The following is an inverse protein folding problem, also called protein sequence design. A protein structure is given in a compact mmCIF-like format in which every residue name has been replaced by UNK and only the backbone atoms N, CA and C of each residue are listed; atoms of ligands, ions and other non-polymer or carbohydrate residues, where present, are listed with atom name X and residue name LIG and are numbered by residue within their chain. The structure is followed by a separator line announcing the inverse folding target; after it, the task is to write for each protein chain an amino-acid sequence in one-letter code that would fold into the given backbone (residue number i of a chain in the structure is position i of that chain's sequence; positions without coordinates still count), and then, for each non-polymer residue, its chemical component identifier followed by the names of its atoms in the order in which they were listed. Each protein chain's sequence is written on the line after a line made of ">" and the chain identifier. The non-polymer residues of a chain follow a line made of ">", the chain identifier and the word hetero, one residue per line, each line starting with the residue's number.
data_IF_629863140063
#
_entry.id   IF_629863140063
#
_cell.length_a   1.000
_cell.length_b   1.000
_cell.length_c   1.000
_cell.angle_alpha   90.00
_cell.angle_beta   90.00
_cell.angle_gamma   90.00
#
_symmetry.space_group_name_H-M   'P 1'
#
loop_
_entity.id
_entity.type
_entity.pdbx_description
1 polymer ?
#
# COMPACT_ATOMS: atom_id res chain seq x y z
N UNK A 1 -21.47 4.73 11.67
CA UNK A 1 -23.06 4.56 10.84
C UNK A 1 -23.74 3.55 11.85
N UNK A 2 -23.27 1.71 11.62
CA UNK A 2 -24.14 1.09 12.70
C UNK A 2 -23.67 0.93 14.16
N UNK A 3 -23.18 1.44 14.92
CA UNK A 3 -23.08 1.74 16.44
C UNK A 3 -23.83 3.17 17.00
N UNK A 4 -24.50 3.79 16.38
CA UNK A 4 -25.27 5.20 16.64
C UNK A 4 -25.96 4.07 16.97
N UNK A 5 -26.72 4.48 18.66
CA UNK A 5 -27.94 4.16 19.59
C UNK A 5 -27.52 3.00 19.75
N UNK A 6 -26.22 1.86 20.22
CA UNK A 6 -25.63 1.08 20.87
C UNK A 6 -25.69 1.06 21.42
N UNK A 7 -25.72 1.86 22.92
CA UNK A 7 -25.05 2.09 24.32
C UNK A 7 -24.59 0.68 24.64
N UNK A 8 -25.48 -0.42 24.33
CA UNK A 8 -24.49 -1.55 25.25
C UNK A 8 -22.82 -2.08 24.90
N UNK A 9 -22.60 -1.03 23.35
CA UNK A 9 -21.04 -1.49 22.73
C UNK A 9 -20.21 0.12 23.41
N UNK A 10 -20.75 0.65 24.23
CA UNK A 10 -20.15 2.10 24.42
C UNK A 10 -19.11 1.86 25.35
N UNK A 11 -18.97 1.07 26.44
CA UNK A 11 -18.22 0.31 27.36
C UNK A 11 -17.19 -0.25 26.55
N UNK A 12 -17.16 -1.29 25.64
CA UNK A 12 -16.16 -1.59 24.94
C UNK A 12 -15.12 -0.31 23.83
N UNK A 13 -16.26 0.61 23.35
CA UNK A 13 -15.74 1.51 22.63
C UNK A 13 -14.53 2.03 23.41
N UNK A 14 -15.27 2.67 24.24
CA UNK A 14 -14.56 3.21 25.47
C UNK A 14 -13.55 2.92 25.96
N UNK A 15 -13.23 1.38 26.26
CA UNK A 15 -12.27 0.36 26.98
C UNK A 15 -11.07 0.85 25.70
N UNK A 16 -11.95 0.61 24.38
CA UNK A 16 -10.61 1.23 22.99
C UNK A 16 -10.45 2.23 22.51
N UNK A 17 -11.03 3.14 22.65
CA UNK A 17 -10.60 4.52 22.57
C UNK A 17 -9.19 4.92 24.17
N UNK A 18 -9.42 4.36 24.98
CA UNK A 18 -8.51 4.55 26.20
C UNK A 18 -7.21 3.73 26.05
N UNK A 19 -7.09 2.84 24.98
CA UNK A 19 -5.91 2.07 24.75
C UNK A 19 -5.38 1.29 25.63
N UNK A 20 -6.59 0.41 26.41
CA UNK A 20 -6.85 -0.20 27.23
C UNK A 20 -7.02 -2.07 26.71
N UNK A 21 -5.98 -1.51 25.73
CA UNK A 21 -5.31 -3.52 25.17
C UNK A 21 -5.56 -4.72 26.25
N UNK A 22 -5.52 -4.22 27.22
CA UNK A 22 -5.81 -5.41 28.26
C UNK A 22 -7.08 -5.92 29.10
N UNK A 23 -8.12 -4.98 28.01
CA UNK A 23 -9.77 -5.03 28.20
C UNK A 23 -10.37 -5.50 27.28
N UNK A 24 -10.15 -4.72 26.10
CA UNK A 24 -10.62 -5.20 24.82
C UNK A 24 -9.66 -4.85 23.49
N UNK A 25 -9.82 -5.91 22.56
CA UNK A 25 -8.81 -5.37 21.22
C UNK A 25 -10.14 -5.94 20.16
N UNK A 26 -9.89 -4.75 19.07
CA UNK A 26 -10.48 -4.98 18.09
C UNK A 26 -10.14 -6.22 16.69
N UNK A 27 -10.62 -6.68 16.34
CA UNK A 27 -10.03 -7.72 15.32
C UNK A 27 -11.14 -7.73 13.95
N UNK A 28 -10.69 -7.93 13.21
CA UNK A 28 -11.24 -7.56 11.54
C UNK A 28 -11.49 -8.63 11.12
N UNK A 29 -11.75 -9.91 10.72
CA UNK A 29 -11.31 -11.46 10.43
C UNK A 29 -11.90 -11.40 9.59
N UNK A 30 -11.41 -10.50 8.03
CA UNK A 30 -12.19 -10.89 7.15
C UNK A 30 -12.03 -11.48 5.93
N UNK A 31 -10.45 -12.46 5.57
CA UNK A 31 -10.01 -13.08 4.52
C UNK A 31 -10.72 -14.30 4.94
N UNK A 32 -10.45 -15.63 4.26
CA UNK A 32 -10.72 -16.48 4.50
C UNK A 32 -9.73 -17.40 3.44
N UNK A 33 -9.19 -18.87 4.07
CA UNK A 33 -8.19 -19.33 3.49
C UNK A 33 -8.31 -19.35 2.24
N UNK A 34 -9.67 -19.47 1.28
CA UNK A 34 -9.65 -19.72 -0.71
C UNK A 34 -10.55 -18.09 -0.71
N UNK A 35 -10.79 -17.54 -0.13
CA UNK A 35 -11.19 -15.94 -0.08
C UNK A 35 -10.32 -14.97 0.37
N UNK A 36 -9.73 -14.40 -0.60
CA UNK A 36 -9.12 -13.00 -0.22
C UNK A 36 -9.57 -11.70 -0.69
N UNK A 37 -10.14 -11.79 -1.99
CA UNK A 37 -10.57 -11.21 -3.46
C UNK A 37 -11.74 -10.94 -3.32
N UNK A 38 -12.59 -12.21 -3.09
CA UNK A 38 -14.33 -12.49 -3.86
C UNK A 38 -14.72 -12.57 -2.77
N UNK A 39 -15.21 -11.45 -1.78
CA UNK A 39 -15.91 -11.17 -1.06
C UNK A 39 -17.32 -11.72 -0.62
N UNK A 40 -18.04 -11.45 -2.11
CA UNK A 40 -19.02 -11.92 -2.09
C UNK A 40 -19.38 -13.71 -2.36
N UNK A 41 -18.43 -14.38 -2.29
CA UNK A 41 -18.80 -15.76 -2.11
C UNK A 41 -17.63 -16.17 -1.41
N UNK A 42 -17.30 -15.63 0.25
CA UNK A 42 -17.48 -16.09 1.83
C UNK A 42 -18.39 -17.07 1.86
N UNK A 43 -17.17 -18.64 2.45
CA UNK A 43 -18.37 -19.70 3.03
C UNK A 43 -18.55 -19.42 4.45
N UNK A 44 -17.96 -18.79 5.06
CA UNK A 44 -18.48 -19.22 6.42
C UNK A 44 -20.62 -18.35 6.49
N UNK A 45 -21.06 -19.15 7.07
CA UNK A 45 -22.23 -18.73 6.98
C UNK A 45 -22.82 -18.26 8.68
N UNK A 46 -23.56 -17.26 8.92
CA UNK A 46 -24.17 -16.48 10.25
C UNK A 46 -25.83 -16.89 9.46
N UNK A 47 -26.33 -17.66 10.20
CA UNK A 47 -28.13 -17.96 10.00
C UNK A 47 -29.00 -17.70 11.03
N UNK A 48 -29.85 -17.12 10.64
CA UNK A 48 -30.93 -16.41 11.97
C UNK A 48 -31.45 -17.73 12.18
N UNK A 49 -31.46 -17.87 13.58
CA UNK A 49 -32.36 -18.75 14.60
C UNK A 49 -33.83 -18.90 14.34
N UNK A 50 -34.85 -19.04 14.70
CA UNK A 50 -36.28 -19.30 14.40
C UNK A 50 -36.91 -17.67 15.82
N UNK A 51 -35.37 -18.43 17.40
CA UNK A 51 -35.81 -17.85 18.20
C UNK A 51 -35.33 -16.37 18.28
N UNK A 52 -34.78 -16.23 17.06
CA UNK A 52 -33.41 -14.77 17.66
C UNK A 52 -32.38 -15.49 17.93
N UNK A 53 -31.24 -14.67 17.39
CA UNK A 53 -29.74 -15.17 17.56
C UNK A 53 -29.25 -15.27 15.75
N UNK A 54 -27.91 -15.66 16.06
CA UNK A 54 -27.39 -16.11 14.88
C UNK A 54 -26.68 -17.40 15.31
N UNK A 55 -26.53 -18.35 14.18
CA UNK A 55 -25.63 -19.71 14.41
C UNK A 55 -24.53 -18.89 13.25
N UNK A 56 -23.48 -18.81 13.54
CA UNK A 56 -21.99 -19.11 12.80
C UNK A 56 -21.22 -19.85 13.18
N UNK A 57 -20.92 -20.28 11.42
CA UNK A 57 -20.11 -21.95 11.47
C UNK A 57 -19.37 -21.25 9.48
N UNK A 58 -18.27 -22.52 9.83
CA UNK A 58 -17.29 -22.60 9.15
C UNK A 58 -18.05 -24.11 8.54
N UNK A 59 -18.13 -23.51 6.89
CA UNK A 59 -19.02 -24.80 6.24
C UNK A 59 -17.53 -25.61 5.77
N UNK A 60 -16.39 -25.00 5.90
CA UNK A 60 -15.15 -26.10 5.22
C UNK A 60 -13.81 -25.60 5.46
N UNK A 61 -12.91 -26.28 4.96
CA UNK A 61 -11.45 -25.45 5.70
C UNK A 61 -11.13 -24.31 5.04
N UNK A 62 -11.44 -24.17 3.18
CA UNK A 62 -11.57 -23.32 2.40
C UNK A 62 -12.36 -21.60 3.45
N UNK A 63 -13.46 -21.79 4.10
CA UNK A 63 -13.90 -20.85 4.28
C UNK A 63 -13.27 -20.59 5.94
N UNK A 64 -12.14 -21.22 6.65
CA UNK A 64 -11.75 -21.13 7.89
C UNK A 64 -11.04 -19.71 7.68
N UNK A 65 -11.04 -19.04 8.59
CA UNK A 65 -10.43 -17.17 8.32
C UNK A 65 -8.75 -16.82 8.96
N UNK A 66 -8.29 -16.46 8.40
CA UNK A 66 -7.17 -16.27 8.35
C UNK A 66 -7.12 -14.81 9.01
N UNK A 67 -6.57 -14.80 10.54
CA UNK A 67 -6.55 -13.80 11.69
C UNK A 67 -5.29 -13.25 11.56
N UNK A 68 -4.75 -12.28 12.19
CA UNK A 68 -3.62 -11.82 13.24
C UNK A 68 -4.48 -11.51 14.77
N UNK A 69 -3.92 -12.75 15.09
CA UNK A 69 -3.81 -12.31 16.87
C UNK A 69 -2.63 -12.07 17.32
N UNK A 70 -2.37 -10.93 18.24
CA UNK A 70 -1.19 -10.74 19.04
C UNK A 70 -1.46 -12.10 20.34
N UNK A 71 -0.65 -12.69 20.79
CA UNK A 71 -0.36 -13.65 21.92
C UNK A 71 -1.78 -13.27 22.77
N UNK A 72 -2.58 -13.90 23.03
CA UNK A 72 -3.57 -13.89 24.57
C UNK A 72 -2.51 -12.59 25.81
N UNK A 73 -3.04 -11.76 25.53
CA UNK A 73 -2.18 -10.26 26.60
C UNK A 73 -2.43 -11.02 27.43
N UNK A 74 -1.85 -11.81 28.64
CA UNK A 74 -2.05 -12.55 29.79
C UNK A 74 -3.58 -13.59 29.94
N UNK A 75 -3.62 -13.97 29.18
CA UNK A 75 -4.92 -14.99 29.12
C UNK A 75 -6.49 -14.54 29.30
N UNK A 76 -6.01 -13.58 28.72
CA UNK A 76 -7.60 -12.64 28.17
C UNK A 76 -7.99 -12.68 26.70
N UNK A 77 -9.41 -12.58 26.82
CA UNK A 77 -10.17 -12.47 25.80
C UNK A 77 -9.89 -11.59 25.03
N UNK A 78 -9.82 -11.96 23.44
CA UNK A 78 -9.70 -10.80 22.75
C UNK A 78 -11.13 -10.46 22.07
N UNK A 79 -11.42 -9.54 21.75
CA UNK A 79 -12.98 -8.89 21.42
C UNK A 79 -12.29 -8.98 19.93
N UNK A 80 -12.06 -9.96 19.18
CA UNK A 80 -13.20 -9.75 17.53
C UNK A 80 -14.58 -9.51 17.77
N UNK A 81 -15.17 -9.31 16.55
CA UNK A 81 -16.10 -9.31 15.80
C UNK A 81 -17.18 -10.72 16.55
N UNK A 82 -16.00 -11.69 16.30
CA UNK A 82 -16.39 -13.11 16.83
C UNK A 82 -15.27 -13.51 17.31
N UNK A 83 -15.37 -14.14 18.48
CA UNK A 83 -14.17 -14.70 19.02
C UNK A 83 -14.45 -16.42 19.71
N UNK A 84 -15.55 -16.68 19.65
CA UNK A 84 -15.60 -18.19 19.98
C UNK A 84 -15.17 -19.45 18.84
N UNK A 85 -14.15 -18.99 18.23
CA UNK A 85 -13.55 -19.92 17.24
C UNK A 85 -11.88 -20.90 17.91
N UNK A 86 -12.23 -22.16 16.99
CA UNK A 86 -11.19 -23.14 17.53
C UNK A 86 -9.77 -22.28 16.13
N UNK A 87 -8.54 -22.05 16.86
CA UNK A 87 -7.65 -21.28 16.42
C UNK A 87 -6.64 -22.47 16.16
N UNK A 88 -5.87 -22.13 15.04
CA UNK A 88 -4.26 -23.27 15.09
C UNK A 88 -3.28 -21.68 14.48
N UNK A 89 -2.01 -21.62 15.52
CA UNK A 89 -1.35 -20.91 15.19
C UNK A 89 -0.40 -21.24 13.91
N UNK A 90 -0.32 -19.72 13.01
CA UNK A 90 0.98 -20.21 11.89
C UNK A 90 1.86 -19.98 12.65
N UNK A 91 3.05 -20.86 11.89
CA UNK A 91 4.73 -21.09 11.66
C UNK A 91 4.70 -18.95 11.85
N UNK A 92 5.71 -18.57 12.38
CA UNK A 92 6.21 -17.30 12.21
C UNK A 92 6.93 -17.02 10.37
N UNK A 93 6.46 -15.63 10.11
CA UNK A 93 6.74 -14.87 8.50
C UNK A 93 8.16 -14.47 8.78
N UNK A 94 8.28 -13.96 7.50
CA UNK A 94 9.38 -12.95 7.25
C UNK A 94 8.80 -11.80 7.08
N UNK A 95 9.22 -10.91 8.05
CA UNK A 95 8.38 -9.79 8.22
C UNK A 95 7.15 -9.79 9.60
N UNK A 96 6.49 -8.70 9.83
CA UNK A 96 5.41 -8.58 10.63
C UNK A 96 5.85 -9.84 12.17
N UNK A 97 7.01 -9.67 12.08
CA UNK A 97 7.03 -10.54 13.96
C UNK A 97 6.62 -10.13 15.32
N UNK A 98 6.12 -8.76 15.38
CA UNK A 98 5.08 -9.09 16.42
C UNK A 98 3.49 -9.25 16.53
N UNK A 99 3.63 -10.10 15.15
CA UNK A 99 1.98 -10.74 15.00
C UNK A 99 2.31 -12.32 15.19
N UNK A 100 1.09 -12.66 15.54
CA UNK A 100 0.67 -14.51 15.43
C UNK A 100 -0.61 -14.99 14.42
N UNK A 101 -0.01 -14.85 13.36
CA UNK A 101 -1.11 -15.13 12.55
C UNK A 101 -1.64 -16.49 12.57
N UNK A 102 -3.59 -16.88 12.79
CA UNK A 102 -3.94 -17.83 13.13
C UNK A 102 -4.95 -18.29 11.83
N UNK A 103 -5.31 -19.40 11.93
CA UNK A 103 -6.77 -19.68 10.99
C UNK A 103 -7.53 -19.64 12.08
N UNK A 104 -9.00 -19.02 12.01
CA UNK A 104 -10.29 -19.37 13.32
C UNK A 104 -10.91 -20.00 12.13
N UNK A 105 -11.71 -21.06 12.97
CA UNK A 105 -12.74 -21.92 12.23
C UNK A 105 -13.89 -22.01 13.58
N UNK A 106 -15.23 -21.56 12.92
CA UNK A 106 -15.90 -20.99 14.03
C UNK A 106 -17.17 -22.80 13.75
N UNK A 107 -17.48 -23.58 14.82
CA UNK A 107 -18.28 -24.94 14.97
C UNK A 107 -19.54 -24.64 15.87
N UNK A 108 -20.60 -24.12 14.69
CA UNK A 108 -22.01 -23.68 15.32
C UNK A 108 -22.28 -22.76 16.12
N UNK A 109 -21.42 -21.70 16.44
CA UNK A 109 -21.11 -20.53 17.36
C UNK A 109 -21.97 -19.51 17.21
N UNK A 110 -22.99 -20.01 18.40
CA UNK A 110 -24.14 -19.19 19.03
C UNK A 110 -24.05 -17.37 19.19
N UNK A 111 -24.33 -16.50 18.57
CA UNK A 111 -24.15 -15.32 18.74
C UNK A 111 -26.22 -14.78 19.27
N UNK A 112 -25.74 -14.10 19.95
CA UNK A 112 -27.21 -13.36 20.27
C UNK A 112 -27.31 -12.48 19.07
N UNK A 113 -28.59 -11.46 18.64
CA UNK A 113 -29.62 -11.01 17.71
C UNK A 113 -28.45 -9.90 17.44
N UNK A 114 -28.01 -9.01 19.10
CA UNK A 114 -27.16 -7.67 19.16
C UNK A 114 -25.86 -7.72 18.49
N UNK A 115 -25.48 -9.41 17.97
CA UNK A 115 -23.78 -9.33 17.42
C UNK A 115 -24.02 -8.57 15.99
N UNK A 116 -25.34 -8.73 15.37
CA UNK A 116 -25.43 -7.91 14.38
C UNK A 116 -24.88 -6.67 14.31
N UNK A 117 -24.57 -6.10 13.55
CA UNK A 117 -24.43 -4.85 13.50
C UNK A 117 -24.59 -3.65 12.52
N UNK A 118 -25.89 -3.55 12.61
CA UNK A 118 -26.54 -2.55 11.45
C UNK A 118 -27.99 -3.93 11.50
N UNK A 119 -28.51 -3.53 10.12
CA UNK A 119 -30.24 -4.24 10.04
C UNK A 119 -29.65 -5.34 8.88
N UNK A 120 -30.62 -6.63 8.92
CA UNK A 120 -30.60 -7.37 8.30
C UNK A 120 -31.76 -6.64 6.63
N UNK A 121 -30.73 -5.76 6.39
CA UNK A 121 -31.09 -5.11 5.01
C UNK A 121 -29.96 -6.10 3.37
N UNK A 122 -30.74 -6.46 2.88
CA UNK A 122 -30.03 -7.08 1.77
C UNK A 122 -30.26 -5.93 0.48
N UNK A 123 -30.66 -4.73 0.78
CA UNK A 123 -30.37 -3.43 -0.43
C UNK A 123 -29.27 -2.92 -0.02
N UNK A 124 -28.66 -2.85 1.10
CA UNK A 124 -27.24 -2.00 1.05
C UNK A 124 -26.13 -2.72 0.12
N UNK A 125 -25.99 -1.93 -0.77
CA UNK A 125 -24.43 -2.37 -1.83
C UNK A 125 -23.17 -2.41 -0.31
N UNK A 126 -22.57 -3.44 -0.79
CA UNK A 126 -21.68 -4.04 -0.20
C UNK A 126 -20.09 -3.23 -0.13
N UNK A 127 -20.69 -2.52 -0.84
CA UNK A 127 -19.12 -1.26 -1.28
C UNK A 127 -19.00 -0.34 -0.12
N UNK A 128 -20.47 -0.27 -0.12
CA UNK A 128 -20.54 0.96 1.35
C UNK A 128 -19.88 0.62 2.17
N UNK A 129 -19.85 -0.75 2.93
CA UNK A 129 -19.32 -1.28 4.13
C UNK A 129 -17.62 -1.76 4.04
N UNK A 130 -17.48 -1.32 2.80
CA UNK A 130 -16.24 -1.36 2.83
C UNK A 130 -15.38 0.22 2.93
N UNK A 131 -15.56 0.73 2.87
CA UNK A 131 -15.52 2.87 2.66
C UNK A 131 -13.73 2.28 3.66
N UNK A 132 -13.27 1.85 4.55
CA UNK A 132 -12.31 1.38 5.52
C UNK A 132 -11.03 0.63 4.79
N UNK A 133 -11.43 0.70 3.99
CA UNK A 133 -10.04 -0.44 3.16
C UNK A 133 -9.72 1.09 2.23
N UNK A 134 -10.56 2.01 2.01
CA UNK A 134 -9.81 3.25 1.09
C UNK A 134 -8.61 3.72 2.07
N UNK A 135 -9.20 4.29 3.54
CA UNK A 135 -9.00 4.31 4.32
C UNK A 135 -7.16 3.83 4.97
N UNK A 136 -7.51 2.75 4.77
CA UNK A 136 -6.50 1.63 4.93
C UNK A 136 -5.16 1.72 3.90
N UNK A 137 -5.73 1.92 3.06
CA UNK A 137 -5.04 1.99 1.66
C UNK A 137 -4.17 3.57 1.43
N UNK A 138 -4.80 4.36 1.76
CA UNK A 138 -4.00 5.31 2.40
C UNK A 138 -2.99 5.45 3.39
N UNK A 139 -3.35 5.08 4.43
CA UNK A 139 -2.41 4.67 5.51
C UNK A 139 -1.39 3.89 5.45
N UNK A 140 -1.41 2.40 4.73
CA UNK A 140 -0.16 2.15 4.45
C UNK A 140 0.91 2.88 3.28
N UNK A 141 0.25 3.58 2.32
CA UNK A 141 1.24 4.62 1.76
C UNK A 141 1.90 5.73 2.57
N UNK A 142 1.39 5.82 3.60
CA UNK A 142 2.16 7.27 4.43
C UNK A 142 3.11 5.68 5.47
N UNK A 143 2.76 4.53 5.85
CA UNK A 143 3.72 4.14 6.27
C UNK A 143 5.20 3.39 5.32
N UNK A 144 5.09 3.33 3.58
CA UNK A 144 5.57 3.20 2.91
C UNK A 144 6.61 4.41 2.84
N UNK A 145 6.18 5.38 2.79
CA UNK A 145 6.72 6.84 2.85
C UNK A 145 7.67 6.60 4.05
N UNK A 146 6.93 6.93 5.09
CA UNK A 146 8.38 6.51 6.70
C UNK A 146 9.10 5.43 6.22
N UNK A 147 8.85 4.25 5.91
CA UNK A 147 10.44 3.37 5.19
C UNK A 147 11.21 3.78 4.65
N UNK A 148 10.52 4.17 3.54
CA UNK A 148 11.57 4.81 2.01
C UNK A 148 12.41 6.24 3.05
N UNK A 149 11.87 7.10 3.77
CA UNK A 149 12.66 8.09 4.44
C UNK A 149 13.74 7.34 5.30
N UNK A 150 13.33 6.61 6.06
CA UNK A 150 14.83 5.99 7.10
C UNK A 150 15.47 5.21 6.26
N UNK A 151 14.94 4.39 5.22
CA UNK A 151 16.23 3.35 4.53
C UNK A 151 17.27 4.61 3.81
N UNK A 152 16.66 5.65 2.98
CA UNK A 152 17.16 6.42 2.26
C UNK A 152 18.32 7.10 3.05
N UNK A 153 17.83 7.56 4.74
CA UNK A 153 18.72 8.11 5.15
C UNK A 153 19.93 7.30 5.74
N UNK A 154 19.49 6.51 6.36
CA UNK A 154 20.44 5.37 6.83
C UNK A 154 21.39 5.32 5.64
N UNK A 155 21.34 4.50 4.58
CA UNK A 155 22.06 4.01 3.72
C UNK A 155 22.74 5.54 2.84
N UNK A 156 22.10 6.56 2.89
CA UNK A 156 22.87 7.80 2.81
C UNK A 156 24.37 8.12 3.76
N UNK A 157 23.58 8.20 4.97
CA UNK A 157 24.40 8.57 5.84
C UNK A 157 25.81 7.78 5.84
N UNK A 158 25.56 6.34 6.00
CA UNK A 158 26.23 5.22 5.87
C UNK A 158 27.34 5.38 4.60
N UNK A 159 26.27 5.94 3.59
CA UNK A 159 27.50 6.09 1.83
C UNK A 159 28.31 6.90 2.57
N UNK A 160 28.04 7.94 3.18
CA UNK A 160 29.00 9.13 3.40
C UNK A 160 30.04 9.09 4.55
N UNK A 161 30.16 8.21 4.89
CA UNK A 161 31.43 7.61 6.33
C UNK A 161 32.28 5.99 5.62
N UNK A 162 31.25 5.21 4.50
CA UNK A 162 31.91 4.70 4.05
C UNK A 162 33.03 5.07 3.12
N UNK A 163 33.98 4.61 3.38
CA UNK A 163 35.10 4.98 2.13
C UNK A 163 36.23 3.37 1.40
N UNK A 164 36.69 3.49 0.34
CA UNK A 164 36.95 2.36 -0.26
C UNK A 164 38.12 3.19 -1.13
N UNK A 165 38.95 2.16 -1.79
CA UNK A 165 40.10 2.87 -2.65
C UNK A 165 41.30 2.51 -1.92
N UNK A 166 42.53 3.41 -2.72
CA UNK A 166 43.84 3.26 -2.56
C UNK A 166 44.06 4.29 -1.62
N UNK A 167 44.73 4.90 -0.80
CA UNK A 167 45.03 6.27 -0.09
C UNK A 167 44.85 7.32 -1.22
N UNK A 168 44.24 8.68 -0.94
CA UNK A 168 43.40 8.68 -0.07
C UNK A 168 41.79 8.00 -0.69
N UNK A 169 41.54 7.00 0.80
CA UNK A 169 40.16 6.57 0.44
C UNK A 169 38.94 7.54 0.04
N UNK A 170 38.33 7.39 -0.85
CA UNK A 170 37.20 8.38 -1.01
C UNK A 170 35.43 7.80 -0.68
N UNK A 171 35.11 8.40 -0.27
CA UNK A 171 33.34 7.99 0.32
C UNK A 171 33.34 7.50 -0.99
N UNK A 172 31.95 6.04 -0.73
CA UNK A 172 31.20 5.11 -1.58
C UNK A 172 29.79 6.33 -2.39
N UNK A 173 29.72 7.49 -1.75
CA UNK A 173 28.53 7.92 -2.01
C UNK A 173 29.76 8.98 -3.35
N UNK A 174 30.73 8.72 -3.49
CA UNK A 174 30.94 9.63 -4.78
C UNK A 174 30.87 8.61 -6.20
N UNK A 175 30.44 7.37 -6.00
CA UNK A 175 30.23 6.56 -7.12
C UNK A 175 28.82 6.53 -7.92
N UNK A 176 28.92 7.09 -9.25
CA UNK A 176 27.28 6.80 -9.62
C UNK A 176 26.42 5.93 -9.10
N UNK A 177 26.81 4.90 -9.13
CA UNK A 177 26.23 3.24 -8.98
C UNK A 177 25.46 3.49 -7.37
N UNK A 178 26.20 4.10 -6.36
CA UNK A 178 26.25 4.38 -4.93
C UNK A 178 24.53 5.57 -5.23
N UNK A 179 24.93 6.56 -6.00
CA UNK A 179 24.34 7.77 -5.78
C UNK A 179 22.86 7.22 -6.19
N UNK A 180 22.90 6.79 -7.54
CA UNK A 180 21.45 6.87 -8.43
C UNK A 180 20.33 6.13 -7.41
N UNK A 181 20.44 5.21 -6.81
CA UNK A 181 19.46 4.31 -6.57
C UNK A 181 18.94 5.11 -4.72
N UNK A 182 19.90 5.51 -4.53
CA UNK A 182 19.95 6.48 -3.23
C UNK A 182 19.16 7.90 -3.24
N UNK A 183 19.68 8.77 -4.80
CA UNK A 183 19.15 10.01 -4.65
C UNK A 183 17.62 9.42 -5.67
N UNK A 184 17.83 8.73 -6.30
CA UNK A 184 15.97 8.80 -6.59
C UNK A 184 15.03 8.20 -5.52
N UNK A 185 15.19 7.40 -4.50
CA UNK A 185 14.69 7.04 -3.10
C UNK A 185 14.36 8.30 -2.45
N UNK A 186 15.17 9.15 -1.76
CA UNK A 186 14.93 10.57 -1.80
C UNK A 186 14.11 11.79 -2.88
N UNK A 187 14.50 11.65 -3.83
CA UNK A 187 13.19 12.06 -4.83
C UNK A 187 12.10 11.40 -4.23
N UNK A 188 11.61 10.32 -4.56
CA UNK A 188 10.38 9.91 -4.70
C UNK A 188 9.77 10.00 -3.55
N UNK A 189 10.42 10.28 -1.96
CA UNK A 189 9.94 10.98 -1.16
C UNK A 189 9.67 12.19 -1.02
N UNK A 190 10.47 12.78 -1.78
CA UNK A 190 9.88 14.47 -1.97
C UNK A 190 8.73 14.51 -3.08
N UNK A 191 8.36 13.68 -4.01
CA UNK A 191 7.17 13.76 -5.34
C UNK A 191 5.90 13.03 -4.67
N UNK A 192 6.09 11.91 -4.00
CA UNK A 192 5.21 10.86 -3.47
C UNK A 192 4.69 10.87 -2.30
N UNK A 193 3.69 11.34 -2.31
CA UNK A 193 2.87 12.04 -1.09
C UNK A 193 2.33 10.62 -0.94
N UNK A 194 1.99 9.91 -1.96
CA UNK A 194 0.98 9.00 -1.81
C UNK A 194 1.24 7.47 -2.59
N UNK A 195 2.34 7.26 -3.38
CA UNK A 195 2.20 6.39 -4.43
C UNK A 195 3.70 5.53 -4.54
N UNK A 196 3.84 4.43 -3.81
CA UNK A 196 4.59 3.49 -4.24
C UNK A 196 4.68 2.18 -3.31
N UNK A 197 4.91 0.85 -4.09
CA UNK A 197 5.20 -0.14 -3.49
C UNK A 197 6.05 -1.16 -3.99
N UNK A 198 7.38 -0.81 -4.82
CA UNK A 198 7.76 -1.74 -5.61
C UNK A 198 9.02 -1.26 -6.05
N UNK A 199 10.19 -1.16 -5.75
CA UNK A 199 11.64 -1.27 -5.73
C UNK A 199 12.28 -0.07 -4.96
N UNK A 200 11.85 0.31 -3.74
CA UNK A 200 13.12 0.77 -2.92
C UNK A 200 14.30 -0.73 -2.55
N UNK A 201 15.66 -0.19 -2.57
CA UNK A 201 16.13 -0.95 -2.02
C UNK A 201 16.40 -0.75 -0.85
N UNK A 202 15.88 -1.66 0.07
CA UNK A 202 15.23 -1.22 1.90
C UNK A 202 16.03 -2.69 2.52
N UNK A 203 16.31 -2.44 3.69
CA UNK A 203 16.93 -3.63 5.03
C UNK A 203 15.74 -4.47 5.05
N UNK A 204 16.41 -5.40 4.58
CA UNK A 204 15.61 -7.01 4.69
C UNK A 204 14.26 -7.10 5.09
N UNK A 205 14.21 -6.75 6.61
CA UNK A 205 12.96 -6.31 7.17
C UNK A 205 11.74 -6.21 6.83
N UNK A 206 12.33 -4.84 6.16
CA UNK A 206 11.63 -3.21 6.19
C UNK A 206 10.83 -4.24 4.69
N UNK A 207 12.36 -4.60 3.80
CA UNK A 207 11.53 -5.12 2.35
C UNK A 207 10.46 -6.21 2.43
N UNK A 208 10.35 -7.15 3.47
CA UNK A 208 9.78 -8.10 4.15
C UNK A 208 8.07 -7.61 4.30
N UNK A 209 8.38 -6.43 5.32
CA UNK A 209 7.01 -6.03 5.65
C UNK A 209 6.24 -4.94 4.73
N UNK A 210 7.38 -4.86 3.62
CA UNK A 210 6.36 -3.79 2.16
C UNK A 210 5.85 -4.69 1.56
N UNK A 211 6.13 -6.31 1.49
CA UNK A 211 5.78 -7.09 0.25
C UNK A 211 4.33 -7.57 0.96
N UNK A 212 4.31 -7.80 2.36
CA UNK A 212 2.65 -8.01 3.28
C UNK A 212 1.76 -6.71 2.67
N UNK A 213 2.21 -5.27 2.72
CA UNK A 213 1.42 -4.33 2.68
C UNK A 213 0.90 -4.71 1.46
N UNK A 214 1.47 -4.82 0.40
CA UNK A 214 0.91 -4.46 -0.96
C UNK A 214 -0.14 -5.41 -1.30
N UNK A 215 -0.76 -6.48 -0.39
CA UNK A 215 -1.83 -7.30 -0.54
C UNK A 215 -2.66 -7.14 0.45
N UNK A 216 -2.20 -6.42 1.64
CA UNK A 216 -3.21 -6.35 3.25
C UNK A 216 -4.77 -5.54 2.45
N UNK A 217 -4.68 -4.47 1.67
CA UNK A 217 -6.18 -3.51 1.86
C UNK A 217 -6.51 -3.89 0.12
N UNK A 218 -6.32 -4.88 -0.27
CA UNK A 218 -6.68 -5.67 -1.84
C UNK A 218 -5.16 -5.76 -2.50
N UNK A 219 -5.34 -6.86 -3.78
CA UNK A 219 -4.01 -7.24 -4.16
C UNK A 219 -4.05 -6.22 -5.06
N UNK A 220 -2.88 -5.63 -5.55
CA UNK A 220 -2.48 -4.26 -6.20
C UNK A 220 -3.08 -4.97 -7.65
N UNK A 221 -2.91 -5.83 -8.24
CA UNK A 221 -3.62 -6.04 -9.38
C UNK A 221 -4.73 -6.28 -9.32
N UNK A 222 -5.43 -7.02 -8.51
CA UNK A 222 -7.48 -6.74 -8.71
C UNK A 222 -7.33 -5.12 -8.47
N UNK A 223 -6.28 -3.92 -7.83
CA UNK A 223 -7.23 -3.03 -7.99
C UNK A 223 -6.75 -2.00 -8.93
N UNK A 224 -5.43 -2.52 -9.51
CA UNK A 224 -5.23 -1.94 -11.18
C UNK A 224 -6.47 -2.18 -11.89
N UNK A 225 -6.87 -3.97 -11.86
CA UNK A 225 -8.11 -3.91 -12.75
C UNK A 225 -9.41 -3.55 -12.26
N UNK A 226 -9.87 -3.17 -10.96
CA UNK A 226 -10.79 -2.19 -10.70
C UNK A 226 -10.97 -0.69 -10.87
N UNK A 227 -10.13 -0.59 -10.81
CA UNK A 227 -10.02 1.09 -11.19
C UNK A 227 -9.85 1.68 -12.23
N UNK A 228 -9.43 0.46 -13.50
CA UNK A 228 -9.57 0.63 -15.15
C UNK A 228 -11.29 0.36 -15.33
N UNK A 229 -11.54 -0.70 -14.71
CA UNK A 229 -12.87 -1.04 -15.00
C UNK A 229 -13.93 -0.05 -14.95
N UNK A 230 -13.71 0.70 -13.35
CA UNK A 230 -14.70 1.85 -12.40
C UNK A 230 -14.01 2.96 -13.92
N UNK A 231 -13.30 3.13 -14.23
CA UNK A 231 -12.85 4.38 -14.91
C UNK A 231 -13.49 4.41 -16.60
N UNK A 232 -14.43 4.15 -16.85
CA UNK A 232 -15.65 4.31 -18.28
C UNK A 232 -15.96 5.75 -17.85
N UNK A 233 -16.01 6.02 -16.29
CA UNK A 233 -16.68 7.28 -16.04
C UNK A 233 -15.97 8.14 -15.04
N UNK A 234 -15.36 6.85 -14.37
CA UNK A 234 -14.42 7.73 -13.43
C UNK A 234 -13.08 9.02 -14.29
N UNK A 235 -12.60 8.35 -15.40
CA UNK A 235 -11.59 8.77 -16.35
C UNK A 235 -11.85 10.15 -16.73
N UNK A 236 -13.30 10.70 -16.93
CA UNK A 236 -13.79 11.81 -17.69
C UNK A 236 -13.63 12.88 -16.36
N UNK A 237 -13.74 12.43 -14.97
CA UNK A 237 -14.20 13.28 -14.13
C UNK A 237 -12.52 13.44 -13.00
N UNK A 238 -11.82 12.17 -13.17
CA UNK A 238 -10.56 12.68 -12.29
C UNK A 238 -9.44 13.46 -13.26
N UNK A 239 -9.73 12.87 -14.58
CA UNK A 239 -8.50 14.07 -15.34
C UNK A 239 -8.50 15.40 -15.06
N UNK A 240 -7.69 16.00 -14.18
CA UNK A 240 -7.16 17.68 -14.07
C UNK A 240 -5.97 17.49 -15.24
N UNK A 241 -6.41 18.60 -16.14
CA UNK A 241 -5.37 18.78 -17.41
C UNK A 241 -3.91 18.78 -16.56
N UNK A 242 -3.05 17.86 -17.41
CA UNK A 242 -1.65 17.89 -16.69
C UNK A 242 -0.91 19.14 -16.75
N UNK A 243 -0.12 19.44 -15.75
CA UNK A 243 0.98 20.63 -15.98
C UNK A 243 2.16 19.70 -16.81
N UNK A 244 2.68 20.97 -17.38
CA UNK A 244 3.40 20.16 -18.61
C UNK A 244 4.70 20.37 -18.07
N UNK A 245 5.05 18.81 -17.90
CA UNK A 245 6.55 18.21 -17.87
C UNK A 245 7.57 19.46 -18.10
N UNK A 246 7.56 19.95 -19.62
CA UNK A 246 8.56 21.02 -20.23
C UNK A 246 7.60 21.43 -21.17
N UNK A 247 7.86 22.84 -21.95
CA UNK A 247 7.77 22.93 -23.34
C UNK A 247 7.31 22.19 -24.56
N UNK A 248 7.73 20.68 -24.25
CA UNK A 248 8.16 19.94 -25.28
C UNK A 248 7.27 18.56 -25.02
N UNK A 249 6.77 18.18 -24.14
CA UNK A 249 5.81 16.98 -23.13
C UNK A 249 4.20 17.74 -23.55
N UNK A 250 3.90 17.30 -24.72
CA UNK A 250 2.27 17.44 -24.40
C UNK A 250 1.51 16.01 -24.67
N UNK A 251 0.42 16.89 -23.98
CA UNK A 251 -0.87 15.93 -23.83
C UNK A 251 -1.48 14.85 -24.87
N UNK A 252 -0.54 14.53 -25.86
CA UNK A 252 -1.08 13.82 -27.07
C UNK A 252 -0.68 12.24 -26.47
N UNK A 253 -0.05 11.71 -26.00
CA UNK A 253 0.66 10.14 -25.78
C UNK A 253 -0.36 9.50 -24.57
N UNK A 254 -0.81 9.96 -23.54
CA UNK A 254 -2.01 9.67 -22.46
C UNK A 254 -2.94 9.48 -23.08
N UNK A 255 -3.81 10.33 -23.88
CA UNK A 255 -4.95 9.98 -24.52
C UNK A 255 -4.62 8.73 -25.34
N UNK A 256 -3.81 8.63 -26.17
CA UNK A 256 -3.41 7.74 -27.10
C UNK A 256 -3.62 6.25 -26.29
N UNK A 257 -2.56 5.51 -25.27
CA UNK A 257 -3.17 4.69 -24.71
C UNK A 257 -4.47 4.43 -24.08
N UNK A 258 -4.97 5.49 -23.27
CA UNK A 258 -6.76 5.50 -22.90
C UNK A 258 -7.47 5.02 -24.32
N UNK A 259 -7.46 5.95 -25.45
CA UNK A 259 -8.09 5.37 -26.89
C UNK A 259 -7.38 4.07 -27.41
N UNK A 260 -6.20 3.53 -26.95
CA UNK A 260 -6.20 2.08 -27.46
C UNK A 260 -6.63 1.31 -26.06
N UNK A 261 -6.73 1.37 -24.95
CA UNK A 261 -7.83 0.69 -24.10
C UNK A 261 -9.29 0.48 -24.33
N UNK A 262 -10.07 1.69 -24.47
CA UNK A 262 -11.10 2.04 -24.66
C UNK A 262 -11.47 1.33 -26.52
N UNK A 263 -10.75 1.34 -26.84
CA UNK A 263 -11.15 0.63 -28.30
C UNK A 263 -11.17 -0.97 -27.96
N UNK A 264 -10.11 -1.75 -27.44
CA UNK A 264 -10.10 -2.88 -27.03
C UNK A 264 -11.11 -3.08 -26.47
N UNK A 265 -11.62 -2.29 -25.17
CA UNK A 265 -12.92 -3.27 -24.40
C UNK A 265 -14.13 -3.04 -25.07
N UNK A 266 -14.32 -2.44 -26.44
CA UNK A 266 -15.93 -1.67 -27.22
C UNK A 266 -15.61 -3.24 -27.86
N UNK A 267 -14.27 -3.45 -28.94
CA UNK A 267 -14.27 -4.44 -30.02
C UNK A 267 -14.66 -6.47 -29.23
N UNK A 268 -13.78 -6.16 -28.34
CA UNK A 268 -13.39 -7.29 -27.58
C UNK A 268 -14.46 -7.59 -26.29
N UNK A 269 -14.63 -6.38 -25.91
CA UNK A 269 -15.46 -6.70 -24.02
C UNK A 269 -14.52 -6.55 -23.25
N UNK A 270 -14.80 -6.21 -21.67
CA UNK A 270 -14.03 -6.23 -20.79
C UNK A 270 -13.56 -7.66 -20.35
N UNK A 271 -14.63 -8.76 -20.52
CA UNK A 271 -14.92 -10.23 -19.92
C UNK A 271 -14.55 -11.20 -21.44
N UNK A 272 -14.15 -10.85 -22.27
CA UNK A 272 -12.96 -11.63 -23.43
C UNK A 272 -11.95 -11.84 -23.22
N UNK A 273 -11.53 -13.39 -23.92
CA UNK A 273 -10.57 -14.19 -23.78
C UNK A 273 -9.39 -12.85 -24.64
N UNK A 274 -9.80 -12.05 -25.21
CA UNK A 274 -8.29 -11.30 -25.86
C UNK A 274 -8.28 -9.92 -25.45
N UNK A 275 -9.25 -9.64 -24.68
CA UNK A 275 -9.35 -8.78 -23.33
C UNK A 275 -8.26 -9.31 -22.03
N UNK A 276 -8.57 -10.19 -21.34
CA UNK A 276 -7.75 -11.12 -20.34
C UNK A 276 -6.27 -11.15 -20.91
N UNK A 277 -5.84 -11.69 -22.19
CA UNK A 277 -4.66 -11.90 -22.33
C UNK A 277 -3.99 -10.72 -23.00
N UNK A 278 -4.45 -9.38 -23.21
CA UNK A 278 -3.73 -8.08 -23.25
C UNK A 278 -3.78 -7.21 -22.52
N UNK A 279 -4.69 -6.85 -21.73
CA UNK A 279 -4.70 -6.01 -21.14
C UNK A 279 -3.99 -6.11 -19.67
N UNK A 280 -4.66 -7.29 -18.67
CA UNK A 280 -4.20 -7.39 -17.53
C UNK A 280 -2.65 -7.21 -17.08
N UNK A 281 -1.74 -8.19 -18.09
CA UNK A 281 -0.71 -8.06 -18.42
C UNK A 281 0.36 -6.85 -17.93
N UNK A 282 -0.59 -5.47 -18.73
CA UNK A 282 -0.41 -4.32 -18.88
C UNK A 282 -1.39 -3.18 -17.97
N UNK A 283 -1.70 -4.15 -16.92
CA UNK A 283 -2.44 -2.91 -16.00
C UNK A 283 -1.73 -2.38 -15.00
N UNK A 284 -0.85 -3.22 -14.60
CA UNK A 284 0.31 -2.29 -13.35
C UNK A 284 0.86 -1.43 -13.90
N UNK A 285 1.46 -1.58 -15.13
CA UNK A 285 2.61 -0.54 -15.95
C UNK A 285 1.75 1.12 -16.15
N UNK A 286 0.51 0.49 -16.71
CA UNK A 286 -0.52 2.07 -16.88
C UNK A 286 -0.78 2.91 -15.89
N UNK A 287 -0.76 1.88 -14.39
CA UNK A 287 -1.18 2.70 -13.55
C UNK A 287 -0.19 3.26 -12.60
N UNK A 288 0.66 2.55 -12.78
CA UNK A 288 2.05 3.40 -12.05
C UNK A 288 2.44 4.37 -12.73
N UNK A 289 2.38 4.38 -14.41
CA UNK A 289 2.61 5.43 -15.23
C UNK A 289 1.38 6.48 -14.94
N UNK A 290 0.43 6.62 -14.54
CA UNK A 290 -0.86 7.49 -14.36
C UNK A 290 -0.18 7.92 -12.92
N UNK A 291 0.19 6.71 -11.39
CA UNK A 291 0.74 7.69 -10.36
C UNK A 291 1.34 8.07 -10.57
N UNK A 292 2.77 8.24 -11.18
CA UNK A 292 4.04 9.08 -11.37
C UNK A 292 3.62 10.30 -12.22
N UNK A 293 3.18 10.18 -13.08
CA UNK A 293 2.06 11.77 -13.13
C UNK A 293 1.44 12.24 -12.38
N UNK A 294 0.91 11.87 -11.54
CA UNK A 294 -0.09 12.59 -10.57
C UNK A 294 0.51 13.09 -9.27
N UNK A 295 1.58 12.39 -9.09
CA UNK A 295 3.05 12.59 -8.30
C UNK A 295 3.66 13.51 -8.51
N UNK A 296 4.17 13.82 -10.04
CA UNK A 296 4.59 15.04 -10.97
C UNK A 296 3.99 16.31 -10.82
N UNK A 297 3.06 16.12 -11.26
CA UNK A 297 1.92 17.20 -10.99
C UNK A 297 1.84 18.06 -9.44
N UNK A 298 1.65 16.75 -8.40
CA UNK A 298 2.05 17.20 -6.80
C UNK A 298 2.78 18.08 -6.85
N UNK A 299 4.08 17.20 -6.98
CA UNK A 299 5.72 17.69 -6.68
C UNK A 299 5.73 19.51 -7.55
N UNK A 300 5.35 19.35 -8.55
CA UNK A 300 5.13 20.79 -9.15
C UNK A 300 3.99 21.45 -8.57
N UNK A 301 3.20 21.39 -8.29
CA UNK A 301 2.18 22.52 -7.43
C UNK A 301 2.55 22.78 -6.21
N UNK A 302 3.44 21.91 -5.35
CA UNK A 302 4.17 21.77 -4.32
C UNK A 302 5.61 22.72 -4.03
N UNK A 303 6.08 23.02 -5.07
CA UNK A 303 6.93 23.51 -5.10
C UNK A 303 8.30 22.86 -5.06
N UNK A 304 8.45 21.50 -5.52
CA UNK A 304 9.42 20.83 -4.93
C UNK A 304 10.75 21.09 -6.31
N UNK A 305 11.77 20.98 -5.52
CA UNK A 305 12.60 21.58 -6.75
C UNK A 305 12.99 20.30 -7.75
N UNK A 306 13.01 21.28 -8.97
CA UNK A 306 13.02 20.72 -10.42
C UNK A 306 14.06 19.30 -10.18
N UNK A 307 15.36 19.64 -9.57
CA UNK A 307 16.54 18.97 -10.03
C UNK A 307 16.04 17.28 -8.81
N UNK A 308 15.33 17.11 -8.21
CA UNK A 308 14.47 16.22 -7.44
C UNK A 308 13.51 15.71 -8.63
N UNK A 309 12.23 16.68 -9.19
CA UNK A 309 11.45 15.75 -9.77
C UNK A 309 11.86 14.94 -10.95
N UNK A 310 12.88 15.72 -11.65
CA UNK A 310 13.70 14.87 -13.00
C UNK A 310 14.50 13.79 -12.71
N UNK A 311 14.86 12.94 -11.32
CA UNK A 311 15.24 12.04 -10.81
C UNK A 311 14.72 10.75 -11.08
N UNK A 312 13.88 10.45 -12.21
CA UNK A 312 13.26 9.06 -12.35
C UNK A 312 11.91 9.37 -13.22
N UNK A 313 12.42 9.23 -14.59
CA UNK A 313 11.78 10.15 -15.45
C UNK A 313 11.99 8.76 -17.02
N UNK A 314 12.59 7.53 -16.42
CA UNK A 314 13.29 6.46 -16.62
C UNK A 314 11.47 5.84 -17.33
N UNK A 315 10.09 5.82 -17.13
CA UNK A 315 9.11 5.56 -17.61
C UNK A 315 8.65 6.12 -18.78
N UNK A 316 8.89 7.39 -19.31
CA UNK A 316 9.13 8.18 -20.17
C UNK A 316 9.02 7.51 -21.57
N UNK A 317 10.67 6.68 -21.61
CA UNK A 317 11.07 6.22 -22.72
C UNK A 317 10.30 4.96 -22.69
N UNK A 318 9.25 4.42 -22.33
CA UNK A 318 8.22 3.37 -22.38
C UNK A 318 6.99 3.66 -22.80
N UNK A 319 6.89 4.85 -22.88
CA UNK A 319 5.77 6.23 -23.52
C UNK A 319 6.25 6.40 -24.88
N UNK A 320 7.60 5.89 -25.09
CA UNK A 320 8.50 6.83 -26.40
C UNK A 320 8.50 7.93 -26.10
N UNK A 321 8.22 8.90 -25.49
CA UNK A 321 8.24 10.28 -25.37
C UNK A 321 9.75 10.72 -24.58
N UNK A 322 10.73 9.90 -24.55
CA UNK A 322 12.45 10.82 -24.35
C UNK A 322 13.16 8.47 -24.94
N UNK A 323 14.14 9.23 -25.91
CA UNK A 323 15.31 8.39 -25.97
C UNK A 323 15.64 7.50 -24.45
N UNK A 324 16.31 6.65 -24.45
CA UNK A 324 17.47 6.45 -23.27
C UNK A 324 18.94 7.28 -23.31
N UNK A 325 19.66 7.61 -24.56
CA UNK A 325 20.11 8.85 -24.32
C UNK A 325 19.41 10.15 -23.33
N UNK A 326 18.29 10.92 -23.93
CA UNK A 326 17.76 11.53 -23.02
C UNK A 326 17.79 11.44 -21.85
N UNK A 327 17.52 10.36 -21.20
CA UNK A 327 17.06 10.37 -20.04
C UNK A 327 18.43 9.80 -19.23
N UNK A 328 19.44 9.92 -19.77
CA UNK A 328 20.95 9.15 -19.09
C UNK A 328 21.49 10.59 -19.20
N UNK A 329 21.03 11.58 -20.00
CA UNK A 329 21.23 13.19 -19.79
C UNK A 329 20.69 13.63 -18.64
N UNK A 330 19.42 13.80 -18.67
CA UNK A 330 18.81 14.63 -17.97
C UNK A 330 18.75 13.77 -16.71
N UNK A 331 18.85 12.56 -16.08
CA UNK A 331 19.70 11.59 -15.37
C UNK A 331 20.97 12.70 -14.48
N UNK A 332 21.65 12.81 -14.98
CA UNK A 332 23.58 13.05 -15.24
C UNK A 332 23.52 14.80 -14.28
N UNK A 333 22.17 15.37 -14.76
CA UNK A 333 22.16 16.75 -14.86
C UNK A 333 21.52 16.83 -13.49
N UNK A 334 20.44 16.56 -13.56
CA UNK A 334 19.65 16.30 -12.02
C UNK A 334 20.32 15.61 -11.14
N UNK A 335 21.43 14.49 -11.17
CA UNK A 335 22.03 14.36 -10.30
C UNK A 335 23.60 15.00 -9.67
N UNK A 336 23.88 16.23 -11.10
CA UNK A 336 24.59 17.11 -10.47
C UNK A 336 24.07 18.16 -9.67
N UNK A 337 22.89 18.44 -10.13
CA UNK A 337 22.07 20.11 -9.00
C UNK A 337 21.42 19.83 -7.93
N UNK A 338 21.61 18.18 -7.51
CA UNK A 338 20.73 17.62 -6.43
C UNK A 338 22.00 17.29 -5.03
N UNK A 339 22.85 16.41 -5.19
CA UNK A 339 24.19 16.06 -4.77
C UNK A 339 24.62 16.88 -3.65
N UNK A 340 24.67 18.41 -4.25
CA UNK A 340 25.48 19.81 -3.26
C UNK A 340 24.03 20.29 -2.24
N UNK A 341 22.80 19.65 -2.33
CA UNK A 341 21.59 19.96 -1.54
C UNK A 341 21.10 18.64 -0.64
N UNK A 342 21.48 17.57 -0.99
CA UNK A 342 21.15 15.99 -0.44
C UNK A 342 21.31 16.17 1.11
N UNK A 343 22.50 16.66 1.28
CA UNK A 343 22.71 16.13 3.02
C UNK A 343 21.35 17.42 3.41
N UNK A 344 20.78 18.28 3.03
CA UNK A 344 19.89 19.66 3.47
C UNK A 344 18.38 18.74 3.20
N UNK A 345 18.34 17.86 2.14
CA UNK A 345 17.15 17.42 2.14
C UNK A 345 16.87 15.32 2.77
N UNK A 346 18.14 15.46 3.44
CA UNK A 346 18.12 14.15 3.79
C UNK A 346 17.98 14.61 5.44
N UNK A 347 18.10 15.66 6.08
CA UNK A 347 17.74 16.16 6.96
C UNK A 347 16.60 16.81 7.36
N UNK A 348 15.94 17.13 6.63
CA UNK A 348 14.57 18.15 6.91
C UNK A 348 13.81 16.73 6.14
N UNK A 349 13.63 15.52 5.87
CA UNK A 349 12.72 13.95 6.02
C UNK A 349 12.28 14.30 7.53
N UNK A 350 13.47 14.51 8.17
CA UNK A 350 13.02 14.37 9.94
C UNK A 350 12.81 12.98 10.26
N UNK A 351 13.80 12.00 10.02
CA UNK A 351 13.89 10.54 10.49
C UNK A 351 15.08 10.62 11.35
N UNK A 352 16.00 11.42 11.43
CA UNK A 352 17.05 10.69 11.64
C UNK A 352 17.10 10.89 13.60
N UNK A 353 16.23 11.02 14.38
CA UNK A 353 16.16 10.56 15.59
C UNK A 353 15.95 9.40 16.16
N UNK A 354 15.18 8.79 14.69
CA UNK A 354 14.36 7.49 14.78
C UNK A 354 15.71 6.45 14.11
N UNK A 355 16.55 6.37 13.72
CA UNK A 355 17.26 5.57 13.16
C UNK A 355 18.34 4.85 13.87
N UNK A 356 18.19 3.50 14.44
CA UNK A 356 18.62 2.80 14.89
C UNK A 356 19.69 1.53 14.42
N UNK A 357 20.02 2.24 13.02
CA UNK A 357 20.87 1.17 11.99
C UNK A 357 22.42 1.01 12.93
N UNK A 358 22.73 -0.14 13.33
CA UNK A 358 24.23 -0.21 13.89
C UNK A 358 25.11 0.12 12.91
N UNK A 359 24.80 0.19 11.61
CA UNK A 359 25.78 1.13 10.72
C UNK A 359 26.26 2.36 10.72
N UNK A 360 25.34 2.91 11.21
CA UNK A 360 25.61 4.45 11.61
C UNK A 360 26.66 4.77 12.56
N UNK A 361 27.76 5.73 12.38
CA UNK A 361 28.43 5.98 14.02
C UNK A 361 27.36 6.94 14.68
N UNK A 362 28.09 6.38 15.53
CA UNK A 362 26.98 7.02 17.28
C UNK A 362 26.54 8.19 16.94
N UNK A 363 25.75 8.83 17.39
CA UNK A 363 25.45 9.96 17.35
C UNK A 363 26.37 10.58 18.86
N UNK A 364 27.56 11.46 18.57
CA UNK A 364 27.57 12.07 20.02
C UNK A 364 26.88 13.10 20.30
#
# INVERSE_FOLDING_TARGET
>A
MYCFGRNDLRGIIDDMMAYKVYKALGLFPFSEVGHGLDIANLCTTATLFPGGGFELHTTCLVAARYTCRRLPVLGKPAFGIINDGKDIVLPGRNGSFPFNHTITMFHRVQLPLSALLGELDNSVDIRLSLWHVGVGAISLSAIAITCLKVASTNVYRYSLSCHVGVPPPIPIISFRTQQIPIFTAVAQVYRDVIYFFYDASIVLIQQSNMRGMSMAEGDVFVLCIQTLNSNSLLAKHMYTPPIRLTDRVSLSDESAIFNKYTTMVKEHGYRGDHYHSFIPPQLQMIIEWIGHRMAYDAAVTQGIPQALIEMDVGWYIEAGVLTQDQVASMEDRAMKATFPHMNQWVDSMGVSDYLKAPILPEVK
#
